data_IF_487403370059
#
_entry.id   IF_487403370059
#
_cell.length_a   1.000
_cell.length_b   1.000
_cell.length_c   1.000
_cell.angle_alpha   90.00
_cell.angle_beta   90.00
_cell.angle_gamma   90.00
#
_symmetry.space_group_name_H-M   'P 1'
#
loop_
_entity.id
_entity.type
_entity.pdbx_description
1 polymer ?
#
# COMPACT_ATOMS: atom_id res chain seq x y z
N UNK A 1 2.82 16.80 -17.40
CA UNK A 1 3.06 16.21 -16.23
C UNK A 1 3.41 14.78 -15.65
N UNK A 2 4.76 14.69 -15.33
CA UNK A 2 5.28 13.17 -15.10
C UNK A 2 5.67 13.14 -13.59
N UNK A 3 5.01 12.33 -12.79
CA UNK A 3 5.70 12.75 -11.34
C UNK A 3 6.74 11.29 -10.78
N UNK A 4 7.63 11.72 -9.92
CA UNK A 4 8.82 10.97 -9.50
C UNK A 4 8.44 9.92 -8.85
N UNK A 5 7.46 9.91 -8.69
CA UNK A 5 6.63 8.61 -7.29
C UNK A 5 5.65 7.99 -8.83
N UNK A 6 5.78 7.00 -8.39
CA UNK A 6 4.93 5.72 -9.38
C UNK A 6 3.14 5.40 -8.49
N UNK A 7 2.23 5.30 -10.00
CA UNK A 7 1.61 5.15 -9.85
C UNK A 7 -0.06 6.24 -9.75
N UNK A 8 -0.99 5.74 -10.69
CA UNK A 8 -1.70 6.28 -11.47
C UNK A 8 -2.63 7.16 -10.27
N UNK A 9 -2.44 6.21 -9.42
CA UNK A 9 -3.87 6.89 -7.71
C UNK A 9 -2.63 8.05 -7.49
N UNK A 10 -1.43 8.27 -7.33
CA UNK A 10 -0.61 9.68 -7.19
C UNK A 10 -1.14 10.66 -8.29
N UNK A 11 -0.98 10.25 -9.44
CA UNK A 11 -1.35 11.33 -10.46
C UNK A 11 -2.80 11.80 -10.51
N UNK A 12 -3.59 11.32 -9.94
CA UNK A 12 -5.14 11.81 -9.86
C UNK A 12 -4.60 12.76 -8.24
N UNK A 13 -4.15 12.45 -7.61
CA UNK A 13 -3.79 13.33 -5.98
C UNK A 13 -3.13 14.88 -6.99
N UNK A 14 -2.08 14.35 -7.51
CA UNK A 14 -1.82 15.50 -8.10
C UNK A 14 -2.45 16.46 -9.22
N UNK A 15 -3.39 16.00 -9.79
CA UNK A 15 -4.69 16.52 -10.72
C UNK A 15 -5.11 17.62 -9.28
N UNK A 16 -5.25 16.79 -8.43
CA UNK A 16 -6.34 17.96 -7.54
C UNK A 16 -5.54 18.69 -6.61
N UNK A 17 -4.36 18.73 -6.48
CA UNK A 17 -3.14 19.55 -5.97
C UNK A 17 -3.44 20.58 -6.89
N UNK A 18 -3.21 20.25 -8.16
CA UNK A 18 -3.09 21.10 -9.21
C UNK A 18 -4.17 22.26 -9.28
N UNK A 19 -5.27 21.69 -9.90
CA UNK A 19 -6.37 21.75 -9.38
C UNK A 19 -6.74 23.18 -8.17
N UNK A 20 -6.58 22.79 -6.71
CA UNK A 20 -6.58 23.74 -6.01
C UNK A 20 -5.46 25.10 -5.87
N UNK A 21 -4.04 24.28 -6.44
CA UNK A 21 -3.33 25.97 -6.69
C UNK A 21 -3.57 26.71 -7.92
N UNK A 22 -4.67 26.06 -8.83
CA UNK A 22 -5.07 26.81 -10.19
C UNK A 22 -6.18 27.99 -9.41
N UNK A 23 -7.08 27.92 -8.50
CA UNK A 23 -8.30 28.04 -8.02
C UNK A 23 -7.86 29.02 -6.65
N UNK A 24 -6.60 28.69 -6.72
CA UNK A 24 -5.88 30.34 -5.68
C UNK A 24 -4.85 30.87 -6.41
N UNK A 25 -5.27 30.90 -7.50
CA UNK A 25 -4.50 31.53 -8.69
C UNK A 25 -2.96 31.65 -8.89
N UNK A 26 -2.34 30.69 -8.34
CA UNK A 26 -1.37 29.78 -8.51
C UNK A 26 -0.92 29.89 -10.69
N UNK A 27 0.21 30.47 -11.04
CA UNK A 27 0.26 29.98 -12.56
C UNK A 27 1.06 28.69 -12.42
N UNK A 28 0.95 27.79 -14.03
CA UNK A 28 1.19 26.60 -14.18
C UNK A 28 2.98 26.92 -14.00
N UNK A 29 3.88 27.55 -14.56
CA UNK A 29 5.16 27.32 -14.33
C UNK A 29 4.89 27.57 -13.07
N UNK A 30 4.40 27.64 -12.01
CA UNK A 30 4.78 27.76 -10.45
C UNK A 30 4.70 26.12 -9.85
N UNK A 31 3.06 25.51 -10.33
CA UNK A 31 2.69 24.68 -9.88
C UNK A 31 3.42 23.35 -10.36
N UNK A 32 3.63 23.10 -12.07
CA UNK A 32 3.70 22.09 -12.49
C UNK A 32 5.47 21.71 -11.87
N UNK A 33 6.18 22.68 -11.49
CA UNK A 33 7.50 22.03 -11.58
C UNK A 33 7.63 21.65 -10.35
N UNK A 34 6.58 21.75 -9.39
CA UNK A 34 6.87 21.70 -7.48
C UNK A 34 6.12 20.03 -8.03
N UNK A 35 5.22 19.68 -8.31
CA UNK A 35 4.63 18.57 -8.66
C UNK A 35 5.22 17.67 -8.96
N UNK A 36 6.38 17.92 -10.45
CA UNK A 36 7.09 17.37 -10.78
C UNK A 36 8.21 16.89 -9.96
N UNK A 37 8.74 17.63 -9.38
CA UNK A 37 10.02 17.52 -8.48
C UNK A 37 9.08 17.12 -7.16
N UNK A 38 8.14 16.34 -6.98
CA UNK A 38 7.65 15.74 -5.72
C UNK A 38 8.29 14.09 -5.33
N UNK A 39 8.86 14.49 -4.37
CA UNK A 39 9.58 12.95 -3.90
C UNK A 39 8.74 11.62 -3.28
N UNK A 40 7.76 11.99 -2.90
CA UNK A 40 6.77 11.28 -2.04
C UNK A 40 6.94 12.23 -0.68
N UNK A 41 5.35 11.17 -0.25
CA UNK A 41 6.03 12.35 1.51
C UNK A 41 6.34 10.59 1.96
N UNK A 42 6.63 11.01 3.74
CA UNK A 42 6.92 9.93 4.88
C UNK A 42 5.98 8.90 4.87
N UNK A 43 6.60 7.65 4.16
CA UNK A 43 5.49 6.60 4.66
C UNK A 43 4.55 6.18 3.69
N UNK A 44 4.81 7.06 2.35
CA UNK A 44 3.89 6.49 1.10
C UNK A 44 4.79 5.84 -0.35
N UNK A 45 5.12 5.03 -0.31
CA UNK A 45 5.32 4.55 -1.78
C UNK A 45 6.83 5.45 -0.97
N UNK A 46 7.35 4.98 -0.14
CA UNK A 46 9.09 6.01 0.37
C UNK A 46 9.86 4.79 -0.08
N UNK A 47 11.19 5.18 -0.50
CA UNK A 47 12.44 4.11 -0.51
C UNK A 47 13.45 4.73 0.89
N UNK A 48 12.95 3.74 1.71
CA UNK A 48 13.79 3.84 2.80
C UNK A 48 15.46 3.49 2.90
N UNK A 49 15.57 3.01 2.58
CA UNK A 49 17.28 2.34 2.05
C UNK A 49 17.62 0.87 0.94
N UNK A 50 18.32 0.52 0.91
CA UNK A 50 19.01 -0.34 0.12
C UNK A 50 19.50 -1.65 1.09
N UNK A 51 19.18 -2.79 0.79
CA UNK A 51 20.25 -4.54 1.58
C UNK A 51 21.75 -3.70 1.13
N UNK A 52 22.49 -4.66 1.80
CA UNK A 52 23.65 -5.11 1.33
C UNK A 52 23.59 -6.23 -0.09
N UNK A 53 22.40 -6.43 0.25
CA UNK A 53 22.24 -7.66 -1.41
C UNK A 53 21.63 -6.80 -2.65
N UNK A 54 21.31 -5.63 -2.39
CA UNK A 54 20.64 -4.50 -3.46
C UNK A 54 19.52 -4.85 -3.43
N UNK A 55 18.64 -5.64 -2.65
CA UNK A 55 16.84 -5.26 -2.48
C UNK A 55 16.81 -4.14 -1.90
N UNK A 56 15.66 -3.60 -2.70
CA UNK A 56 15.15 -2.40 -2.18
C UNK A 56 14.36 -2.30 -0.68
N UNK A 57 14.51 -1.69 -0.34
CA UNK A 57 13.47 -1.30 0.97
C UNK A 57 12.26 -0.10 1.03
N UNK A 58 11.49 -0.74 1.07
CA UNK A 58 9.94 0.59 0.76
C UNK A 58 9.06 0.46 1.80
N UNK A 59 8.70 1.64 2.69
CA UNK A 59 7.61 1.84 3.65
C UNK A 59 6.40 2.60 2.86
N UNK A 60 5.30 1.83 3.48
CA UNK A 60 4.01 2.69 2.75
C UNK A 60 2.83 2.64 3.92
N UNK A 61 1.99 3.51 3.94
CA UNK A 61 1.38 3.56 5.39
C UNK A 61 -0.33 2.84 4.77
N UNK A 62 -0.22 2.10 3.79
CA UNK A 62 -1.95 1.64 3.02
C UNK A 62 -1.73 0.41 4.27
N UNK A 63 -3.30 0.71 4.55
CA UNK A 63 -3.93 0.10 5.87
C UNK A 63 -5.40 -0.57 4.96
N UNK A 64 -5.64 0.24 4.00
CA UNK A 64 -6.84 -0.09 3.31
C UNK A 64 -6.41 -0.61 2.03
N UNK A 65 -7.48 -1.96 1.82
CA UNK A 65 -7.29 -2.52 0.07
C UNK A 65 -7.35 -1.92 -0.61
N UNK A 66 -7.92 -0.51 -0.79
CA UNK A 66 -7.75 0.74 -2.14
C UNK A 66 -6.86 1.10 -1.79
N UNK A 67 -5.88 1.17 -0.79
CA UNK A 67 -4.44 1.99 -1.05
C UNK A 67 -3.03 0.86 -1.48
N UNK A 68 -3.51 -0.73 -0.98
CA UNK A 68 -2.73 -1.62 -0.71
C UNK A 68 -2.67 -1.59 -2.81
N UNK A 69 -3.55 -2.30 -3.18
CA UNK A 69 -3.49 -2.89 -4.33
C UNK A 69 -3.24 -2.14 -5.09
N UNK A 70 -3.11 -0.94 -5.50
CA UNK A 70 -2.59 -0.19 -6.28
C UNK A 70 -1.36 0.52 -6.25
N UNK A 71 -0.73 0.75 -5.26
CA UNK A 71 0.41 0.67 -4.69
C UNK A 71 1.68 -0.55 -5.14
N UNK A 72 0.76 -1.83 -4.78
CA UNK A 72 1.31 -3.35 -5.42
C UNK A 72 1.50 -3.13 -6.66
N UNK A 73 0.44 -2.90 -7.55
CA UNK A 73 0.65 -2.85 -8.84
C UNK A 73 1.90 -1.69 -9.60
N UNK A 74 1.78 -0.47 -8.93
CA UNK A 74 2.64 0.86 -9.11
C UNK A 74 3.99 -0.12 -9.32
N UNK A 75 4.29 -0.23 -8.01
CA UNK A 75 5.65 -1.10 -7.69
C UNK A 75 6.16 -2.16 -8.32
N UNK A 76 5.13 -3.39 -9.00
CA UNK A 76 4.98 -4.08 -9.66
C UNK A 76 5.79 -4.09 -11.17
N UNK A 77 4.49 -2.81 -11.71
CA UNK A 77 5.10 -2.23 -12.94
C UNK A 77 5.95 -1.79 -13.26
N UNK A 78 6.93 -0.54 -11.87
CA UNK A 78 7.94 -0.06 -11.79
C UNK A 78 9.36 -1.09 -11.68
N UNK A 79 8.87 -1.96 -11.24
CA UNK A 79 10.43 -2.97 -10.54
C UNK A 79 10.11 -4.11 -11.12
N UNK A 80 9.37 -4.53 -12.74
CA UNK A 80 8.96 -5.83 -13.39
C UNK A 80 9.83 -6.90 -13.31
N UNK A 81 11.47 -6.77 -13.32
CA UNK A 81 12.43 -7.70 -12.97
C UNK A 81 12.53 -8.05 -11.74
N UNK A 82 11.94 -7.50 -10.52
CA UNK A 82 11.96 -8.23 -9.32
C UNK A 82 11.18 -8.36 -8.75
N UNK A 83 11.34 -9.45 -7.72
CA UNK A 83 9.99 -9.95 -7.06
C UNK A 83 9.87 -9.15 -5.69
N UNK A 84 8.36 -9.22 -5.50
CA UNK A 84 7.76 -8.29 -4.24
C UNK A 84 7.62 -9.17 -3.20
N UNK A 85 8.05 -8.72 -2.27
CA UNK A 85 8.00 -9.46 -1.07
C UNK A 85 7.76 -8.67 -0.01
N UNK A 86 6.00 -8.60 0.73
CA UNK A 86 5.14 -7.70 1.32
C UNK A 86 5.24 -8.01 2.64
N UNK A 87 5.38 -7.29 3.67
CA UNK A 87 5.07 -7.72 5.01
C UNK A 87 3.66 -6.43 5.50
N UNK A 88 2.88 -7.37 5.52
CA UNK A 88 1.68 -6.63 5.91
C UNK A 88 1.62 -6.50 7.41
N UNK A 89 1.45 -5.67 8.05
CA UNK A 89 0.41 -6.01 9.54
C UNK A 89 -0.87 -5.38 9.39
N UNK A 90 -1.77 -6.07 9.44
CA UNK A 90 -3.23 -5.51 9.38
C UNK A 90 -4.10 -4.92 10.77
N UNK A 91 -3.96 -3.78 10.54
CA UNK A 91 -4.54 -2.59 11.43
C UNK A 91 -6.16 -2.65 12.06
N UNK A 92 -6.42 -3.11 13.10
CA UNK A 92 -7.99 -3.23 14.11
C UNK A 92 -8.56 -4.68 12.96
N UNK A 93 -9.38 -5.52 14.11
CA UNK A 93 -9.81 -6.46 13.90
C UNK A 93 -11.21 -6.36 13.34
N UNK A 94 -11.80 -5.30 13.42
CA UNK A 94 -13.22 -5.37 12.78
C UNK A 94 -13.19 -4.61 11.40
N UNK A 95 -12.08 -3.97 10.83
CA UNK A 95 -11.75 -3.48 9.90
C UNK A 95 -11.12 -4.49 8.64
N UNK A 96 -10.52 -5.58 9.58
CA UNK A 96 -9.98 -6.88 9.05
C UNK A 96 -11.32 -7.89 8.22
N UNK A 97 -12.35 -7.49 9.48
CA UNK A 97 -13.32 -8.51 9.42
C UNK A 97 -14.34 -8.11 7.99
N UNK A 98 -14.82 -6.87 8.44
CA UNK A 98 -15.58 -5.85 7.36
C UNK A 98 -15.27 -6.30 6.02
N UNK A 99 -13.64 -5.78 5.61
CA UNK A 99 -13.26 -5.75 4.05
C UNK A 99 -12.25 -7.32 4.07
N UNK A 100 -12.82 -8.50 4.29
CA UNK A 100 -11.91 -9.21 5.01
C UNK A 100 -11.89 -10.30 2.69
N UNK A 101 -12.53 -9.90 2.10
CA UNK A 101 -12.36 -10.30 0.73
C UNK A 101 -11.99 -9.04 -0.17
N UNK A 102 -11.82 -8.01 0.39
CA UNK A 102 -10.83 -7.11 -0.58
C UNK A 102 -9.51 -7.00 0.11
N UNK A 103 -9.20 -7.56 1.14
CA UNK A 103 -8.19 -7.80 1.42
C UNK A 103 -7.35 -9.17 1.08
N UNK A 104 -8.11 -9.83 0.86
CA UNK A 104 -7.95 -11.39 0.06
C UNK A 104 -7.48 -10.97 -0.76
N UNK A 105 -7.73 -10.47 -1.93
CA UNK A 105 -7.83 -9.82 -3.51
C UNK A 105 -6.10 -8.76 -3.58
N UNK A 106 -5.89 -8.23 -2.69
CA UNK A 106 -5.06 -6.68 -2.77
C UNK A 106 -3.32 -7.46 -2.41
N UNK A 107 -3.39 -8.73 -2.96
CA UNK A 107 -1.79 -9.51 -2.50
C UNK A 107 -1.40 -9.90 -4.11
N UNK A 108 -2.29 -9.66 -4.92
CA UNK A 108 -2.30 -10.20 -6.09
C UNK A 108 -1.08 -9.97 -6.97
N UNK A 109 -0.38 -9.13 -6.98
CA UNK A 109 0.75 -8.47 -7.44
C UNK A 109 1.94 -8.43 -6.53
N UNK A 110 2.43 -9.14 -5.27
CA UNK A 110 3.17 -9.39 -4.53
C UNK A 110 3.75 -11.35 -4.75
N UNK A 111 4.72 -11.60 -4.48
CA UNK A 111 5.55 -12.81 -5.11
C UNK A 111 5.25 -13.57 -3.83
N UNK A 112 5.19 -12.91 -2.50
CA UNK A 112 5.13 -13.38 -0.84
C UNK A 112 4.60 -12.32 -0.21
N UNK A 113 3.71 -12.83 0.40
CA UNK A 113 3.07 -11.84 2.06
C UNK A 113 3.29 -12.60 3.28
N UNK A 114 3.54 -11.69 3.93
CA UNK A 114 3.93 -12.17 5.38
C UNK A 114 3.21 -11.34 6.04
N UNK A 115 2.73 -12.15 7.36
CA UNK A 115 1.14 -11.07 8.10
C UNK A 115 1.81 -11.14 9.65
N UNK A 116 2.32 -10.64 10.02
CA UNK A 116 2.23 -10.79 11.37
C UNK A 116 1.16 -10.75 12.15
N UNK A 117 1.08 -10.67 13.72
CA UNK A 117 -0.32 -10.48 13.94
C UNK A 117 -1.62 -9.46 13.93
N UNK A 118 -2.45 -9.27 13.23
CA UNK A 118 -3.55 -8.18 13.77
C UNK A 118 -3.55 -7.33 14.66
N UNK A 119 -3.00 -6.37 14.51
CA UNK A 119 -2.53 -4.95 15.62
C UNK A 119 -3.92 -4.70 15.90
N UNK A 120 -4.24 -5.05 17.22
CA UNK A 120 -5.73 -4.81 17.95
C UNK A 120 -5.41 -2.97 18.08
N UNK A 121 -6.85 -2.57 17.93
CA UNK A 121 -6.97 -1.44 18.31
C UNK A 121 -8.70 -0.63 18.09
N UNK A 122 -8.82 -0.64 19.90
CA UNK A 122 -10.06 -0.39 20.01
C UNK A 122 -11.36 -1.54 19.29
N UNK A 123 -10.77 -2.83 19.18
CA UNK A 123 -11.92 -3.43 18.59
C UNK A 123 -12.78 -4.08 19.64
N UNK A 124 -13.92 -4.51 19.15
CA UNK A 124 -14.80 -5.26 20.18
C UNK A 124 -14.53 -6.60 20.43
N UNK A 125 -14.86 -7.29 21.33
CA UNK A 125 -14.28 -8.37 22.08
C UNK A 125 -15.11 -9.48 20.34
N UNK A 126 -16.34 -9.32 20.00
CA UNK A 126 -16.89 -10.01 18.66
C UNK A 126 -15.86 -9.91 17.83
N UNK A 127 -15.60 -8.62 17.36
CA UNK A 127 -14.53 -8.85 16.02
C UNK A 127 -13.42 -9.65 16.04
N UNK A 128 -12.55 -9.73 17.79
CA UNK A 128 -11.36 -10.07 17.83
C UNK A 128 -11.81 -11.73 17.90
N UNK A 129 -13.05 -12.65 18.44
CA UNK A 129 -13.34 -13.82 18.50
C UNK A 129 -13.42 -14.19 17.08
N UNK A 130 -14.36 -13.26 16.17
CA UNK A 130 -14.75 -13.72 14.79
C UNK A 130 -13.73 -13.68 13.77
N UNK A 131 -12.50 -12.51 13.36
CA UNK A 131 -11.47 -12.49 13.16
C UNK A 131 -10.12 -13.05 13.30
N UNK A 132 -9.98 -14.34 13.05
CA UNK A 132 -8.62 -15.12 13.68
C UNK A 132 -7.63 -15.21 12.32
N UNK A 133 -6.25 -15.04 12.92
CA UNK A 133 -5.04 -15.33 11.86
C UNK A 133 -5.26 -16.37 10.70
N UNK A 134 -5.80 -17.41 11.25
CA UNK A 134 -5.86 -18.89 10.29
C UNK A 134 -7.06 -18.39 8.86
N UNK A 135 -8.15 -17.57 9.74
CA UNK A 135 -9.63 -17.11 8.60
C UNK A 135 -8.70 -16.45 7.37
N UNK A 136 -7.90 -15.17 8.05
CA UNK A 136 -7.42 -13.84 7.47
C UNK A 136 -6.22 -15.04 6.44
N UNK A 137 -5.45 -15.81 6.80
CA UNK A 137 -4.59 -16.40 5.94
C UNK A 137 -5.10 -17.57 5.09
N UNK A 138 -6.11 -18.19 5.37
CA UNK A 138 -6.88 -18.63 4.80
C UNK A 138 -7.80 -18.23 3.30
N UNK A 139 -8.48 -17.08 3.72
CA UNK A 139 -9.07 -16.36 2.55
C UNK A 139 -7.91 -15.39 1.72
N UNK A 140 -6.93 -15.00 2.28
CA UNK A 140 -5.87 -14.37 1.45
C UNK A 140 -5.01 -15.50 0.19
N UNK A 141 -5.06 -16.85 0.84
CA UNK A 141 -4.45 -17.63 0.13
C UNK A 141 -4.70 -18.19 -0.64
N UNK A 142 -6.19 -17.93 -1.36
CA UNK A 142 -7.28 -18.76 -2.43
C UNK A 142 -6.62 -17.84 -3.80
N UNK A 143 -6.01 -16.28 -3.27
CA UNK A 143 -5.52 -15.38 -4.27
C UNK A 143 -4.00 -15.34 -4.31
N UNK A 144 -3.48 -15.78 -3.33
CA UNK A 144 -1.86 -15.31 -3.23
C UNK A 144 -1.29 -16.88 -2.71
N UNK A 145 -0.83 -17.67 -2.94
CA UNK A 145 -0.47 -18.96 -2.29
C UNK A 145 0.82 -18.96 -1.73
N UNK A 146 1.41 -18.06 -1.56
CA UNK A 146 2.84 -17.64 -0.96
C UNK A 146 2.79 -16.77 0.04
N UNK A 147 1.40 -17.31 0.79
CA UNK A 147 1.07 -16.36 2.67
C UNK A 147 2.11 -17.11 3.82
N UNK A 148 2.72 -16.39 4.44
CA UNK A 148 3.23 -16.71 5.31
C UNK A 148 2.96 -16.55 6.61
N UNK A 149 2.42 -16.88 7.56
CA UNK A 149 2.14 -16.61 9.04
C UNK A 149 3.61 -16.42 10.12
N UNK A 150 2.88 -14.99 10.54
CA UNK A 150 4.54 -14.50 11.13
C UNK A 150 4.74 -14.57 12.53
N UNK A 151 3.98 -15.45 12.92
CA UNK A 151 4.03 -15.45 14.21
C UNK A 151 5.02 -16.70 14.75
#
# INVERSE_FOLDING_TARGET
>A
MSLQVPGDHLLHDAHLAYTVGRLLGMQDNIIVPKLEGYMGSWRRSEIVGTTQNGNILMSDYGHHPNEIRPTLRAIHEKYSDKKIFVVFQPHQYSRTRELLQEFAISFSDADSLLIPDIYFSRDKKEDVEWMTMERLISEIKKHQPNVIDGK
#
